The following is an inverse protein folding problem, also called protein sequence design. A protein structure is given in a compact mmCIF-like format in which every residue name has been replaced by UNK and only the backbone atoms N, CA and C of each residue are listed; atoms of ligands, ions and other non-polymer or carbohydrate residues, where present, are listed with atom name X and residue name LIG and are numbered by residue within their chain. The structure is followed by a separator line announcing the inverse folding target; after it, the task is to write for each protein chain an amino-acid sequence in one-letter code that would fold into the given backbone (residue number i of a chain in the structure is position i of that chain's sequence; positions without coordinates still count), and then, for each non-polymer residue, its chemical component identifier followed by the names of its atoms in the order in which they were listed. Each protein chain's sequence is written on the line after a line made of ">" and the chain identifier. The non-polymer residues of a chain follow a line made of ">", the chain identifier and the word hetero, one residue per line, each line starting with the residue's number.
data_IF_619811021690
#
_entry.id   IF_619811021690
#
_cell.length_a   1.000
_cell.length_b   1.000
_cell.length_c   1.000
_cell.angle_alpha   90.00
_cell.angle_beta   90.00
_cell.angle_gamma   90.00
#
_symmetry.space_group_name_H-M   'P 1'
#
loop_
_entity.id
_entity.type
_entity.pdbx_description
1 polymer ?
#
# COMPACT_ATOMS: atom_id res chain seq x y z
N UNK A 1 -2.27 66.27 18.28
CA UNK A 1 -1.91 66.04 17.18
C UNK A 1 -0.92 64.67 17.64
N UNK A 2 -1.28 63.41 17.43
CA UNK A 2 -0.25 62.26 17.24
C UNK A 2 -0.36 61.64 16.00
N UNK A 3 0.66 62.12 15.69
CA UNK A 3 0.75 61.19 14.47
C UNK A 3 0.57 59.55 13.95
N UNK A 4 -0.26 59.31 13.39
CA UNK A 4 -0.75 58.29 13.15
C UNK A 4 0.16 57.37 12.21
N UNK A 5 0.95 56.74 12.75
CA UNK A 5 2.55 55.74 12.08
C UNK A 5 1.08 54.45 11.55
N UNK A 6 1.27 54.37 10.35
CA UNK A 6 0.14 52.90 9.81
C UNK A 6 0.93 51.42 9.53
N UNK A 7 1.88 51.55 10.76
CA UNK A 7 2.35 50.24 10.91
C UNK A 7 2.25 49.30 12.40
N UNK A 8 0.85 48.16 11.98
CA UNK A 8 0.90 47.87 13.24
C UNK A 8 -0.80 46.48 13.18
N UNK A 9 -0.51 45.91 12.19
CA UNK A 9 -1.40 44.63 12.08
C UNK A 9 -1.59 43.75 13.86
N UNK A 10 -0.73 43.82 14.59
CA UNK A 10 -0.55 42.90 15.99
C UNK A 10 0.08 44.40 16.92
N UNK A 11 -0.28 43.82 18.13
CA UNK A 11 0.37 44.24 19.20
C UNK A 11 0.84 43.29 20.19
N UNK A 12 1.69 43.68 21.08
CA UNK A 12 2.23 42.95 22.24
C UNK A 12 1.96 43.78 23.59
N UNK A 13 1.70 42.37 24.60
CA UNK A 13 1.29 43.24 26.06
C UNK A 13 1.43 42.10 26.74
N UNK A 14 1.48 42.72 28.35
CA UNK A 14 1.54 41.52 29.50
C UNK A 14 0.11 41.21 29.43
N UNK A 15 -0.25 39.90 30.24
CA UNK A 15 -1.06 39.07 30.60
C UNK A 15 -1.05 38.71 31.90
N UNK A 16 -1.88 38.99 33.10
CA UNK A 16 -1.73 38.00 33.96
C UNK A 16 -3.19 37.39 34.46
N UNK A 17 -3.13 36.34 35.00
CA UNK A 17 -4.13 35.73 35.38
C UNK A 17 -5.34 35.64 36.61
N UNK A 18 -4.91 37.30 36.89
CA UNK A 18 -5.87 38.04 38.24
C UNK A 18 -7.04 39.12 37.35
N UNK A 19 -7.74 38.24 38.44
CA UNK A 19 -9.41 38.97 38.25
C UNK A 19 -9.86 40.12 39.25
N UNK A 20 -10.44 41.19 38.64
CA UNK A 20 -10.77 42.44 39.89
C UNK A 20 -12.18 41.43 40.37
N UNK A 21 -12.87 41.91 41.32
CA UNK A 21 -14.04 41.40 41.87
C UNK A 21 -15.20 41.56 41.30
N UNK A 22 -15.06 41.93 39.80
CA UNK A 22 -16.20 41.89 38.44
C UNK A 22 -15.56 41.01 37.57
N UNK A 23 -14.29 40.72 37.83
CA UNK A 23 -13.91 39.30 37.32
C UNK A 23 -13.67 39.90 35.56
N UNK A 24 -13.24 40.86 35.49
CA UNK A 24 -12.44 41.30 34.46
C UNK A 24 -10.51 41.10 34.56
N UNK A 25 -9.67 40.89 34.00
CA UNK A 25 -8.73 40.59 33.70
C UNK A 25 -7.67 41.80 34.25
N UNK A 26 -7.25 42.10 35.16
CA UNK A 26 -6.46 42.81 35.70
C UNK A 26 -5.07 43.15 34.86
N UNK A 27 -4.77 42.73 34.25
CA UNK A 27 -3.80 42.75 32.92
C UNK A 27 -2.53 43.15 33.51
N UNK A 28 -1.87 44.79 32.94
CA UNK A 28 -0.84 45.44 33.09
C UNK A 28 -0.89 46.05 34.92
N UNK A 29 -2.27 46.05 35.29
CA UNK A 29 -2.31 46.79 36.39
C UNK A 29 -2.69 45.96 37.94
N UNK A 30 -1.98 44.66 37.43
CA UNK A 30 -1.92 43.79 38.66
C UNK A 30 -0.94 43.90 39.78
N UNK A 31 -1.70 44.21 40.65
CA UNK A 31 -0.67 44.14 42.01
C UNK A 31 0.59 43.72 42.20
N UNK A 32 0.37 41.85 41.48
CA UNK A 32 1.44 41.00 41.68
C UNK A 32 2.70 40.96 40.84
N UNK A 33 2.32 41.81 39.92
CA UNK A 33 3.48 42.06 38.61
C UNK A 33 4.61 42.43 39.37
N UNK A 34 4.70 43.64 40.33
CA UNK A 34 5.59 44.04 41.33
C UNK A 34 5.97 43.18 42.02
N UNK A 35 5.56 41.90 42.32
CA UNK A 35 5.92 41.33 43.83
C UNK A 35 6.36 39.77 43.48
N UNK A 36 6.02 39.49 42.05
CA UNK A 36 6.31 37.99 41.75
C UNK A 36 6.67 38.43 40.32
N UNK A 37 8.49 38.17 39.74
CA UNK A 37 8.69 38.37 38.93
C UNK A 37 8.33 36.66 37.63
N UNK A 38 7.76 36.15 37.71
CA UNK A 38 6.78 35.22 37.25
C UNK A 38 5.24 35.14 36.91
N UNK A 39 4.56 36.00 37.32
CA UNK A 39 3.50 36.16 37.77
C UNK A 39 2.56 36.61 36.29
N UNK A 40 3.28 37.36 34.97
CA UNK A 40 2.88 37.64 33.71
C UNK A 40 3.32 36.87 32.70
N UNK A 41 2.29 36.59 31.68
CA UNK A 41 3.18 36.59 30.16
C UNK A 41 3.04 37.29 29.51
N UNK A 42 4.46 37.40 28.72
CA UNK A 42 3.66 38.02 27.08
C UNK A 42 2.89 37.95 26.29
N UNK A 43 2.34 38.65 25.88
CA UNK A 43 0.98 38.55 24.76
C UNK A 43 0.76 39.14 23.75
N UNK A 44 0.89 38.13 22.45
CA UNK A 44 0.61 39.35 20.98
C UNK A 44 -0.71 38.93 20.80
N UNK A 45 -1.36 39.85 19.96
CA UNK A 45 -2.69 39.73 19.51
C UNK A 45 -2.70 40.15 18.09
N UNK A 46 -3.20 40.10 17.31
CA UNK A 46 -3.27 40.52 15.15
C UNK A 46 -4.37 39.94 14.93
N UNK A 47 -5.05 41.25 14.74
CA UNK A 47 -6.57 41.17 13.61
C UNK A 47 -6.68 40.87 12.50
N UNK A 48 -7.20 39.61 12.39
CA UNK A 48 -7.65 38.86 11.15
C UNK A 48 -8.62 39.58 10.34
N UNK A 49 -8.53 39.61 9.08
CA UNK A 49 -9.45 40.21 8.26
C UNK A 49 -10.06 38.96 8.18
N UNK A 50 -11.19 39.07 8.35
CA UNK A 50 -12.55 37.95 8.27
C UNK A 50 -13.93 38.24 7.24
N UNK A 51 -13.92 37.39 6.33
CA UNK A 51 -15.41 37.69 5.30
C UNK A 51 -16.73 38.06 5.92
N UNK A 52 -16.68 37.62 7.46
CA UNK A 52 -17.94 38.53 8.32
C UNK A 52 -17.60 39.46 8.57
N UNK A 53 -19.02 39.84 9.83
CA UNK A 53 -19.29 41.26 9.51
C UNK A 53 -17.97 41.35 11.45
N UNK A 54 -17.50 40.26 11.88
CA UNK A 54 -16.96 40.68 13.07
C UNK A 54 -15.50 40.37 13.15
N UNK A 55 -15.30 40.99 13.52
CA UNK A 55 -13.35 40.46 13.65
C UNK A 55 -13.08 39.67 13.88
N UNK A 56 -11.88 39.04 14.25
CA UNK A 56 -11.12 37.87 14.40
C UNK A 56 -9.86 38.44 14.61
N UNK A 57 -9.89 38.42 16.28
CA UNK A 57 -8.60 39.01 17.10
C UNK A 57 -7.65 37.34 17.29
N UNK A 58 -6.66 37.16 16.73
CA UNK A 58 -5.53 35.61 17.12
C UNK A 58 -5.01 36.36 17.91
N UNK A 59 -4.98 35.69 19.83
CA UNK A 59 -4.39 36.24 20.83
C UNK A 59 -3.45 34.88 21.05
N UNK A 60 -1.97 35.08 21.30
CA UNK A 60 -1.07 34.19 21.82
C UNK A 60 -0.29 34.76 22.50
N UNK A 61 -0.17 33.70 23.91
CA UNK A 61 0.98 34.01 25.37
C UNK A 61 1.46 32.74 25.72
N UNK A 62 1.79 32.94 26.87
CA UNK A 62 3.07 32.38 27.13
C UNK A 62 4.31 32.66 27.21
N UNK A 63 4.72 33.94 26.68
CA UNK A 63 6.14 34.49 26.04
C UNK A 63 6.78 34.93 27.57
N UNK A 64 7.93 34.25 27.95
CA UNK A 64 8.87 34.95 29.27
C UNK A 64 9.02 36.35 28.87
N UNK A 65 9.21 36.90 27.52
CA UNK A 65 9.89 38.23 27.55
C UNK A 65 9.11 38.94 26.76
N UNK A 66 9.36 40.29 26.30
CA UNK A 66 8.72 41.14 25.04
C UNK A 66 9.18 41.01 24.11
N UNK A 67 10.53 40.40 23.83
CA UNK A 67 11.16 40.42 22.71
C UNK A 67 10.77 38.96 22.15
N UNK A 68 10.88 38.14 22.84
CA UNK A 68 10.57 36.50 22.32
C UNK A 68 8.78 36.91 21.95
N UNK A 69 8.03 37.75 22.46
CA UNK A 69 6.20 37.88 21.67
C UNK A 69 6.06 38.77 20.75
N UNK A 70 7.33 39.59 20.51
CA UNK A 70 7.41 40.79 19.67
C UNK A 70 7.94 39.87 18.52
N UNK A 71 8.87 38.92 18.48
CA UNK A 71 9.87 37.91 17.52
C UNK A 71 8.14 36.74 17.11
N UNK A 72 7.78 36.60 18.14
CA UNK A 72 6.88 35.63 17.23
C UNK A 72 5.33 36.08 16.66
N UNK A 73 5.28 37.48 16.75
CA UNK A 73 4.61 38.94 16.48
C UNK A 73 4.78 38.46 14.55
N UNK A 74 6.04 38.47 14.87
CA UNK A 74 6.97 39.10 13.14
C UNK A 74 6.89 37.81 12.26
N UNK A 75 7.10 36.78 13.37
CA UNK A 75 7.11 35.31 12.55
C UNK A 75 5.24 34.82 11.88
N UNK A 76 4.35 35.02 12.67
CA UNK A 76 3.23 35.31 12.47
C UNK A 76 2.65 35.88 11.29
N UNK A 77 2.82 37.63 11.28
CA UNK A 77 2.43 37.79 10.78
C UNK A 77 3.46 37.91 8.80
N UNK A 78 4.91 37.03 8.92
CA UNK A 78 5.52 37.10 8.26
C UNK A 78 4.53 35.94 7.39
N UNK A 79 4.07 34.38 8.09
CA UNK A 79 3.53 33.57 7.71
C UNK A 79 2.13 34.30 6.79
N UNK A 80 1.42 35.22 7.45
CA UNK A 80 0.57 35.36 6.66
C UNK A 80 0.49 36.15 5.47
N UNK A 81 1.78 36.67 5.29
CA UNK A 81 1.76 37.39 4.14
C UNK A 81 2.08 36.41 2.94
N UNK A 82 2.70 34.91 3.26
CA UNK A 82 3.17 33.82 2.77
C UNK A 82 1.66 33.18 2.33
N UNK A 83 0.77 33.22 2.96
CA UNK A 83 -0.42 32.77 3.30
C UNK A 83 -0.52 31.06 3.96
N UNK A 84 0.00 31.35 5.15
CA UNK A 84 0.26 30.27 6.49
C UNK A 84 -0.04 31.25 7.84
N UNK A 85 -0.66 30.40 8.34
CA UNK A 85 -1.31 30.38 9.78
C UNK A 85 -0.45 29.75 10.82
N UNK A 86 0.82 29.90 10.71
CA UNK A 86 1.62 29.81 11.81
C UNK A 86 1.55 30.01 13.59
N UNK A 87 0.71 28.80 14.41
CA UNK A 87 1.11 29.36 15.58
C UNK A 87 2.30 29.37 16.60
N UNK A 88 2.81 30.20 16.99
CA UNK A 88 3.73 30.25 17.46
C UNK A 88 3.81 29.51 19.17
N UNK A 89 2.87 29.38 19.78
CA UNK A 89 2.78 28.95 20.56
C UNK A 89 2.36 27.01 20.04
N UNK A 90 1.79 26.84 19.84
CA UNK A 90 1.85 25.24 19.36
C UNK A 90 3.20 24.55 18.70
N UNK A 91 3.17 23.60 20.15
CA UNK A 91 3.73 22.48 20.09
C UNK A 91 3.88 21.61 19.36
N UNK A 92 4.97 20.75 19.29
CA UNK A 92 5.10 19.38 18.21
C UNK A 92 4.25 18.57 19.17
N UNK A 93 4.30 18.57 20.46
CA UNK A 93 3.48 17.21 20.68
C UNK A 93 1.64 17.42 20.57
N UNK A 94 1.65 19.27 20.73
CA UNK A 94 0.30 19.22 20.44
C UNK A 94 -0.38 19.31 19.20
N UNK A 95 0.11 19.30 18.59
CA UNK A 95 0.07 19.08 16.81
C UNK A 95 0.42 17.83 16.18
N UNK A 96 0.62 16.67 16.77
CA UNK A 96 1.00 15.54 16.39
C UNK A 96 -0.50 15.10 17.19
N UNK A 97 -0.51 15.07 18.32
CA UNK A 97 -2.16 14.67 19.06
C UNK A 97 -3.25 14.58 18.22
N UNK A 98 -3.67 16.21 17.91
CA UNK A 98 -4.56 16.50 16.87
C UNK A 98 -4.67 15.94 15.55
N UNK A 99 -3.42 15.92 14.82
CA UNK A 99 -2.96 15.22 13.82
C UNK A 99 -3.82 13.61 14.09
N UNK A 100 -3.13 13.05 15.38
CA UNK A 100 -3.84 11.84 15.44
C UNK A 100 -5.58 10.93 15.79
N UNK A 101 -5.87 12.42 15.95
CA UNK A 101 -7.30 12.25 16.10
C UNK A 101 -7.74 12.41 15.05
N UNK A 102 -7.62 13.47 13.83
CA UNK A 102 -7.92 13.44 12.77
C UNK A 102 -8.03 12.14 12.00
N UNK A 103 -6.59 11.37 11.89
CA UNK A 103 -6.19 10.25 11.22
C UNK A 103 -6.83 9.34 11.78
N UNK A 104 -7.31 8.94 13.02
CA UNK A 104 -8.07 8.27 13.81
C UNK A 104 -9.82 7.87 12.90
N UNK A 105 -9.82 9.03 12.22
CA UNK A 105 -11.12 8.72 11.66
C UNK A 105 -11.20 7.94 10.24
N UNK A 106 -9.71 7.91 9.67
CA UNK A 106 -9.42 7.77 8.23
C UNK A 106 -8.75 6.56 8.07
N UNK A 107 -7.86 6.04 9.18
CA UNK A 107 -6.95 5.35 8.51
C UNK A 107 -7.56 3.66 9.42
N UNK A 108 -7.30 3.05 9.17
CA UNK A 108 -7.47 1.30 9.72
C UNK A 108 -6.69 1.24 10.83
N UNK A 109 -7.33 0.79 11.56
CA UNK A 109 -6.93 0.59 13.41
C UNK A 109 -5.57 0.26 13.24
N UNK A 110 -4.94 -0.76 12.54
CA UNK A 110 -3.77 -1.10 12.40
C UNK A 110 -2.77 -0.02 12.28
N UNK A 111 -2.72 0.29 11.30
CA UNK A 111 -1.87 1.70 10.81
C UNK A 111 -2.17 2.70 11.84
N UNK A 112 -3.52 2.85 12.32
CA UNK A 112 -3.07 3.45 13.12
C UNK A 112 -2.61 3.80 14.86
N UNK A 113 -2.69 2.37 15.42
CA UNK A 113 -1.84 1.93 16.36
C UNK A 113 -0.70 2.63 16.15
N UNK A 114 0.30 1.93 15.41
CA UNK A 114 1.32 1.94 14.87
C UNK A 114 1.81 3.53 15.16
N UNK A 115 1.43 4.39 13.98
CA UNK A 115 1.06 5.81 14.10
C UNK A 115 1.41 6.37 15.43
N UNK A 116 0.08 5.85 16.55
CA UNK A 116 -0.01 6.19 17.86
C UNK A 116 1.17 5.97 18.72
N UNK A 117 2.46 4.74 18.25
CA UNK A 117 3.72 3.77 18.70
C UNK A 117 4.46 5.21 18.24
N UNK A 118 4.27 5.46 17.42
CA UNK A 118 5.76 6.25 16.85
C UNK A 118 5.38 7.80 17.57
N UNK A 119 4.28 7.94 17.69
CA UNK A 119 4.24 9.51 18.08
C UNK A 119 3.93 9.64 19.59
N UNK A 120 3.70 8.62 20.45
CA UNK A 120 3.88 8.98 21.48
C UNK A 120 5.48 8.31 22.18
N UNK A 121 5.83 7.21 21.59
CA UNK A 121 7.16 6.64 22.27
C UNK A 121 8.28 7.23 21.57
N UNK A 122 8.34 7.67 20.83
CA UNK A 122 9.64 8.47 19.94
C UNK A 122 9.52 9.62 19.38
N UNK A 123 8.23 10.30 18.63
CA UNK A 123 8.13 11.89 18.54
C UNK A 123 8.10 12.89 19.29
N UNK A 124 6.91 12.56 20.62
CA UNK A 124 6.83 13.62 21.34
C UNK A 124 7.78 13.41 22.39
N UNK A 125 8.65 12.26 22.81
CA UNK A 125 9.80 12.05 23.76
C UNK A 125 11.43 13.30 22.87
N UNK A 126 11.40 12.86 22.08
CA UNK A 126 11.99 13.28 21.00
C UNK A 126 11.98 15.14 20.83
N UNK A 127 11.16 15.55 20.32
CA UNK A 127 10.66 16.87 19.73
C UNK A 127 9.41 17.62 20.44
N UNK A 128 8.80 16.85 21.26
CA UNK A 128 7.47 17.19 21.72
C UNK A 128 7.08 18.56 22.56
N UNK A 129 8.71 19.21 23.04
CA UNK A 129 9.19 20.69 23.49
C UNK A 129 9.17 21.80 23.35
N UNK A 130 9.53 21.49 21.77
CA UNK A 130 9.72 22.53 20.31
C UNK A 130 8.76 22.86 19.75
N UNK A 131 8.70 23.86 19.74
CA UNK A 131 7.36 24.93 18.79
C UNK A 131 7.30 24.04 17.21
N UNK A 132 6.31 23.81 16.99
CA UNK A 132 5.98 23.59 15.44
C UNK A 132 6.73 24.09 14.65
N UNK A 133 6.58 25.69 14.45
CA UNK A 133 7.61 26.36 14.03
C UNK A 133 9.25 26.36 14.29
N UNK A 134 9.80 26.02 14.91
CA UNK A 134 11.06 25.54 15.12
C UNK A 134 11.50 24.11 14.98
N UNK A 135 10.73 23.62 14.73
CA UNK A 135 11.56 22.40 14.33
C UNK A 135 12.10 21.86 12.79
N UNK A 136 13.35 21.85 13.16
CA UNK A 136 14.32 22.42 11.56
C UNK A 136 14.58 20.84 11.38
N UNK A 137 15.06 20.70 10.27
CA UNK A 137 15.87 19.36 9.59
C UNK A 137 17.08 19.00 10.42
N UNK A 138 17.88 19.67 11.42
CA UNK A 138 18.82 19.44 11.69
C UNK A 138 18.65 18.97 13.36
N UNK A 139 17.45 19.34 13.91
CA UNK A 139 16.66 18.19 14.68
C UNK A 139 16.55 16.93 14.47
N UNK A 140 16.23 16.70 13.47
CA UNK A 140 15.77 15.30 12.85
C UNK A 140 16.82 14.37 12.84
N UNK A 141 17.88 15.15 12.07
CA UNK A 141 19.38 14.28 11.87
C UNK A 141 19.83 14.46 13.51
N UNK A 142 19.72 15.13 14.32
CA UNK A 142 20.85 14.73 15.74
C UNK A 142 19.91 13.27 16.34
N UNK A 143 18.46 13.61 16.21
CA UNK A 143 17.98 12.40 16.79
C UNK A 143 17.84 10.60 15.96
N UNK A 144 18.15 11.23 14.49
CA UNK A 144 18.59 9.96 14.04
C UNK A 144 19.92 9.30 14.32
N UNK A 145 20.70 10.54 13.96
CA UNK A 145 22.07 9.73 15.06
C UNK A 145 22.24 9.51 16.34
N UNK A 146 21.43 10.04 17.80
CA UNK A 146 21.11 9.26 18.85
C UNK A 146 20.71 8.10 18.56
N UNK A 147 19.73 8.21 17.62
CA UNK A 147 19.16 6.07 17.91
C UNK A 147 19.78 5.28 16.72
N UNK A 148 20.63 5.89 16.18
CA UNK A 148 21.51 4.28 15.77
C UNK A 148 22.36 3.98 16.38
N UNK A 149 23.28 5.66 16.94
CA UNK A 149 23.96 5.13 18.22
C UNK A 149 23.39 4.03 19.59
N UNK A 150 22.01 4.29 19.63
CA UNK A 150 21.34 3.15 20.83
C UNK A 150 20.94 1.74 19.88
N UNK A 151 21.40 1.41 18.92
CA UNK A 151 21.19 0.42 18.34
C UNK A 151 19.76 0.29 17.82
N UNK A 152 19.43 1.71 17.81
CA UNK A 152 17.99 1.11 17.08
C UNK A 152 17.91 0.58 15.65
N UNK A 153 17.11 -0.66 15.01
CA UNK A 153 17.23 -0.75 14.00
C UNK A 153 16.33 0.19 12.51
N UNK A 154 17.45 0.18 11.84
CA UNK A 154 16.82 1.43 10.49
C UNK A 154 15.25 1.53 10.02
N UNK A 155 15.02 -0.21 9.70
CA UNK A 155 13.56 -0.39 9.55
C UNK A 155 13.01 0.63 9.99
N UNK A 156 12.43 0.59 10.95
CA UNK A 156 12.11 1.24 12.44
C UNK A 156 11.32 2.66 12.53
N UNK A 157 13.55 2.52 12.57
CA UNK A 157 13.39 4.21 12.53
C UNK A 157 13.13 5.22 11.16
N UNK A 158 13.18 4.54 10.20
CA UNK A 158 12.88 5.08 8.56
C UNK A 158 11.51 4.92 8.74
N UNK A 159 10.60 3.94 9.23
CA UNK A 159 8.86 3.73 9.50
C UNK A 159 8.85 5.62 10.56
N UNK A 160 9.15 5.61 11.47
CA UNK A 160 8.69 6.43 12.30
C UNK A 160 9.24 8.13 11.63
N UNK A 161 10.05 7.78 11.05
CA UNK A 161 10.19 9.46 10.34
C UNK A 161 9.60 9.44 9.06
N UNK A 162 9.06 8.32 8.35
CA UNK A 162 7.83 8.47 7.51
C UNK A 162 7.04 8.90 7.86
N UNK A 163 6.35 8.24 9.14
CA UNK A 163 5.18 8.73 10.03
C UNK A 163 5.33 10.54 10.12
N UNK A 164 6.52 10.62 11.06
CA UNK A 164 6.63 12.38 10.87
C UNK A 164 6.66 13.16 9.74
N UNK A 165 7.07 12.92 8.70
CA UNK A 165 7.12 13.28 7.36
C UNK A 165 5.66 13.86 7.04
N UNK A 166 4.76 12.56 7.16
CA UNK A 166 3.59 12.23 6.78
C UNK A 166 2.87 13.93 7.20
N UNK A 167 2.76 13.86 9.05
CA UNK A 167 2.30 14.65 9.65
C UNK A 167 2.39 15.97 9.45
N UNK A 168 4.21 16.55 9.24
CA UNK A 168 4.46 18.06 8.82
C UNK A 168 4.28 18.35 7.74
N UNK A 169 3.88 17.28 6.27
CA UNK A 169 3.61 17.17 5.21
C UNK A 169 2.25 17.93 5.04
N UNK A 170 1.15 16.85 6.19
CA UNK A 170 0.08 17.57 6.38
C UNK A 170 -0.64 19.09 7.23
N UNK A 171 0.42 19.35 7.50
CA UNK A 171 0.70 20.59 8.44
C UNK A 171 1.32 21.76 6.97
N UNK A 172 2.03 21.36 6.41
CA UNK A 172 2.15 22.54 5.34
C UNK A 172 0.70 22.58 4.14
N UNK A 173 0.41 21.31 3.94
CA UNK A 173 -1.10 21.46 3.32
C UNK A 173 -2.30 22.82 4.02
N UNK A 174 -1.99 21.92 5.67
CA UNK A 174 -2.88 23.07 6.18
C UNK A 174 -2.37 24.28 6.53
N UNK A 175 -1.29 25.02 5.88
CA UNK A 175 -0.92 26.39 5.92
C UNK A 175 -0.63 26.40 7.58
N UNK A 176 0.26 25.29 7.98
CA UNK A 176 0.53 26.04 9.16
C UNK A 176 2.11 26.06 9.44
N UNK A 177 2.85 24.97 8.34
CA UNK A 177 3.95 25.27 8.25
C UNK A 177 4.62 25.99 6.65
N UNK A 178 5.63 26.56 6.57
CA UNK A 178 5.86 27.22 5.04
C UNK A 178 6.40 25.83 4.46
N UNK A 179 7.45 24.62 4.90
CA UNK A 179 8.40 23.34 4.15
C UNK A 179 7.77 22.22 5.30
N UNK A 180 8.07 21.14 4.84
CA UNK A 180 8.20 20.24 5.33
C UNK A 180 9.79 19.96 5.96
N UNK A 181 10.04 20.01 7.48
CA UNK A 181 11.69 20.11 7.72
C UNK A 181 12.07 18.71 8.02
N UNK A 182 10.99 17.53 7.78
CA UNK A 182 11.34 16.29 7.59
C UNK A 182 11.81 15.63 5.95
N UNK A 183 11.68 16.68 5.14
CA UNK A 183 12.26 16.88 3.51
C UNK A 183 13.73 17.49 3.36
N UNK A 184 14.30 17.24 2.61
CA UNK A 184 14.01 15.43 2.12
C UNK A 184 14.64 14.87 3.24
N UNK A 185 14.56 13.19 3.02
CA UNK A 185 14.41 12.40 3.80
C UNK A 185 16.09 12.34 4.18
N UNK A 186 16.16 12.06 6.12
CA UNK A 186 17.50 11.91 6.25
C UNK A 186 17.69 10.64 6.28
N UNK A 187 17.34 9.61 6.44
CA UNK A 187 17.54 8.32 6.38
C UNK A 187 16.57 7.96 4.69
N UNK A 188 17.40 7.45 3.83
CA UNK A 188 16.92 6.44 2.35
C UNK A 188 16.26 5.01 3.29
N UNK A 189 15.28 4.91 2.86
CA UNK A 189 14.45 3.58 2.74
C UNK A 189 15.49 2.11 2.84
N UNK A 190 15.82 1.75 3.68
CA UNK A 190 17.13 0.56 3.89
C UNK A 190 16.25 -0.51 2.55
N UNK A 191 17.57 -1.69 2.27
CA UNK A 191 16.93 -2.53 1.37
C UNK A 191 16.28 -3.52 1.88
N UNK A 192 15.69 -4.18 1.09
CA UNK A 192 14.91 -5.20 2.35
C UNK A 192 15.72 -6.66 1.97
N UNK A 193 16.17 -6.95 3.01
CA UNK A 193 16.84 -8.32 2.98
C UNK A 193 16.77 -9.35 1.93
N UNK A 194 17.80 -9.87 1.49
CA UNK A 194 17.50 -11.30 0.54
C UNK A 194 16.28 -12.24 1.19
N UNK A 195 15.75 -12.68 0.40
CA UNK A 195 14.24 -13.92 1.35
C UNK A 195 14.93 -15.32 0.89
N UNK A 196 15.09 -16.17 1.84
CA UNK A 196 14.68 -17.42 1.40
C UNK A 196 13.55 -17.54 1.62
N UNK A 197 12.92 -18.59 -0.11
CA UNK A 197 11.90 -19.01 -0.14
C UNK A 197 11.90 -20.37 -0.17
N UNK A 198 11.20 -21.57 0.17
CA UNK A 198 11.22 -22.97 0.16
C UNK A 198 11.65 -23.10 -1.65
N UNK A 199 12.08 -24.12 -1.90
CA UNK A 199 11.81 -24.78 -3.02
C UNK A 199 10.18 -25.87 -3.01
N UNK A 200 9.98 -26.43 -4.24
CA UNK A 200 8.59 -27.21 -3.97
C UNK A 200 8.98 -28.38 -3.24
N UNK A 201 10.56 -28.99 -3.31
CA UNK A 201 10.40 -30.35 -2.50
C UNK A 201 10.60 -30.00 -0.90
N UNK A 202 10.94 -28.88 -0.96
CA UNK A 202 10.88 -28.43 0.79
C UNK A 202 9.58 -28.13 1.19
N UNK A 203 8.56 -27.68 0.31
CA UNK A 203 7.35 -27.40 0.47
C UNK A 203 6.83 -28.54 0.75
N UNK A 204 6.66 -29.54 -0.46
CA UNK A 204 6.42 -31.21 -0.37
C UNK A 204 6.66 -31.52 1.19
N UNK A 205 8.18 -31.55 1.26
CA UNK A 205 8.27 -32.03 2.49
C UNK A 205 7.65 -31.64 3.94
N UNK A 206 7.89 -30.08 3.85
CA UNK A 206 7.34 -29.88 5.00
C UNK A 206 5.39 -30.34 5.46
N UNK A 207 4.70 -29.88 4.53
CA UNK A 207 3.34 -30.30 4.52
C UNK A 207 3.24 -32.47 4.51
N UNK A 208 4.15 -33.07 4.16
CA UNK A 208 4.32 -34.51 4.68
C UNK A 208 4.39 -34.10 6.09
N UNK A 209 5.14 -33.72 7.01
CA UNK A 209 5.41 -33.37 7.84
C UNK A 209 4.12 -32.77 8.74
N UNK A 210 4.05 -32.10 8.35
CA UNK A 210 2.58 -31.49 9.11
C UNK A 210 1.73 -32.38 9.16
N UNK A 211 1.50 -32.84 7.82
CA UNK A 211 0.24 -33.88 8.07
C UNK A 211 0.36 -35.13 9.11
N UNK A 212 1.61 -34.86 9.64
CA UNK A 212 1.51 -36.51 11.02
C UNK A 212 1.49 -35.63 12.38
N UNK A 213 2.26 -34.80 12.29
CA UNK A 213 2.15 -33.98 13.55
C UNK A 213 1.49 -32.63 13.79
N UNK A 214 0.73 -32.49 13.00
CA UNK A 214 -0.38 -31.22 13.29
C UNK A 214 -1.06 -31.12 12.17
N UNK A 215 -2.10 -31.91 11.98
CA UNK A 215 -3.31 -32.12 10.87
C UNK A 215 -4.45 -31.22 10.67
N UNK A 216 -4.52 -30.12 11.32
CA UNK A 216 -5.16 -28.86 11.82
C UNK A 216 -4.70 -28.02 10.91
N UNK A 217 -3.18 -27.85 11.36
CA UNK A 217 -2.40 -27.04 10.55
C UNK A 217 -2.36 -27.03 9.55
N UNK A 218 -1.50 -28.55 9.38
CA UNK A 218 -1.13 -28.86 7.47
C UNK A 218 -2.23 -28.81 6.33
N UNK A 219 -3.73 -28.59 6.96
CA UNK A 219 -4.76 -28.12 5.98
C UNK A 219 -4.41 -26.41 6.13
N UNK A 220 -4.68 -25.63 7.23
CA UNK A 220 -3.90 -24.00 6.90
C UNK A 220 -2.87 -23.93 6.13
N UNK A 221 -1.65 -25.04 6.10
CA UNK A 221 -0.72 -24.28 5.14
C UNK A 221 -0.70 -25.09 3.49
N UNK A 222 -1.24 -26.01 3.55
CA UNK A 222 -2.02 -26.51 2.43
C UNK A 222 -2.73 -25.21 1.64
N UNK A 223 -3.57 -25.17 2.21
CA UNK A 223 -4.27 -23.76 1.89
C UNK A 223 -4.05 -22.22 1.20
N UNK A 224 -3.00 -22.25 2.21
CA UNK A 224 -2.17 -20.85 2.55
C UNK A 224 -1.16 -20.92 0.46
N UNK A 225 -0.58 -22.21 0.92
CA UNK A 225 0.55 -22.56 -0.14
C UNK A 225 -0.72 -22.72 -1.26
N UNK A 226 -1.37 -23.22 -1.68
CA UNK A 226 -2.36 -23.38 -2.56
C UNK A 226 -3.44 -22.33 -3.05
N UNK A 227 -3.78 -21.37 -2.81
CA UNK A 227 -4.22 -20.10 -2.69
C UNK A 227 -3.41 -18.82 -2.92
N UNK A 228 -2.24 -19.23 -2.19
CA UNK A 228 -1.64 -17.84 -2.08
C UNK A 228 -2.12 -16.61 -1.31
N UNK A 229 -3.12 -16.87 -0.78
CA UNK A 229 -4.15 -15.91 0.35
C UNK A 229 -2.79 -15.51 1.08
N UNK A 230 -2.89 -13.73 1.62
CA UNK A 230 -2.46 -13.37 2.97
C UNK A 230 -2.89 -13.76 4.11
N UNK A 231 -1.96 -14.12 4.87
CA UNK A 231 -2.61 -14.98 6.35
C UNK A 231 -3.88 -14.16 7.08
N UNK A 232 -3.99 -13.36 6.61
CA UNK A 232 -5.08 -12.39 7.32
C UNK A 232 -6.34 -12.90 6.70
N UNK A 233 -6.41 -13.38 5.09
CA UNK A 233 -7.75 -13.14 4.47
C UNK A 233 -7.53 -14.78 4.85
N UNK A 234 -7.04 -15.74 4.98
CA UNK A 234 -7.10 -16.88 5.44
C UNK A 234 -7.92 -17.23 6.65
N UNK A 235 -7.13 -16.58 7.77
CA UNK A 235 -7.88 -16.64 9.37
C UNK A 235 -8.82 -15.96 9.18
N UNK A 236 -9.56 -15.49 8.43
CA UNK A 236 -10.80 -14.49 8.29
C UNK A 236 -11.62 -15.20 7.17
N UNK A 237 -11.48 -16.69 6.55
CA UNK A 237 -12.13 -16.92 5.67
C UNK A 237 -13.14 -17.64 5.92
N UNK A 238 -14.80 -17.37 5.81
CA UNK A 238 -16.00 -18.30 6.70
C UNK A 238 -16.11 -19.09 5.64
N UNK A 239 -16.94 -20.10 6.15
CA UNK A 239 -17.65 -20.78 5.12
C UNK A 239 -18.80 -20.22 4.18
N UNK A 240 -19.45 -19.36 4.91
CA UNK A 240 -20.16 -19.07 3.50
C UNK A 240 -19.63 -18.43 2.12
N UNK A 241 -18.14 -18.46 2.21
CA UNK A 241 -17.58 -17.68 1.45
C UNK A 241 -16.76 -18.99 0.89
N UNK A 242 -16.94 -20.09 1.15
CA UNK A 242 -16.56 -21.40 -0.01
C UNK A 242 -17.71 -21.94 -0.56
N UNK A 243 -17.38 -22.38 -1.48
CA UNK A 243 -18.04 -23.00 -2.86
C UNK A 243 -17.65 -24.25 -3.68
N UNK A 244 -17.18 -25.00 -2.90
CA UNK A 244 -16.49 -26.57 -2.93
C UNK A 244 -16.70 -26.75 -4.74
N UNK A 245 -18.40 -27.22 -4.71
CA UNK A 245 -18.58 -27.48 -6.21
C UNK A 245 -18.54 -27.13 -7.54
N UNK A 246 -18.01 -25.05 -7.01
CA UNK A 246 -17.88 -24.46 -8.14
C UNK A 246 -16.04 -24.56 -8.29
N UNK A 247 -15.60 -24.98 -7.35
CA UNK A 247 -14.01 -24.87 -7.16
C UNK A 247 -13.35 -23.32 -6.80
N UNK A 248 -14.51 -22.41 -6.10
CA UNK A 248 -13.86 -21.07 -5.34
C UNK A 248 -14.43 -20.51 -4.46
N UNK A 249 -13.63 -20.01 -4.07
CA UNK A 249 -13.75 -18.99 -2.35
C UNK A 249 -13.96 -17.57 -2.86
N UNK A 250 -14.44 -16.58 -2.35
CA UNK A 250 -14.91 -14.96 -2.10
C UNK A 250 -13.68 -14.73 -0.80
N UNK A 251 -12.82 -13.82 -1.19
CA UNK A 251 -12.11 -13.19 -0.23
C UNK A 251 -13.24 -11.49 -0.07
N UNK A 252 -13.52 -11.82 1.19
CA UNK A 252 -14.24 -10.90 1.58
C UNK A 252 -13.96 -9.88 2.82
N UNK A 253 -12.98 -10.59 3.46
CA UNK A 253 -12.04 -10.58 5.36
C UNK A 253 -11.02 -10.41 5.33
N UNK A 254 -10.52 -9.43 6.49
CA UNK A 254 -9.13 -9.83 6.80
C UNK A 254 -9.07 -9.95 8.26
N UNK A 255 -8.46 -10.70 9.02
CA UNK A 255 -8.35 -10.78 10.46
C UNK A 255 -6.93 -10.05 10.41
N UNK A 256 -7.01 -9.13 11.48
CA UNK A 256 -5.97 -8.14 11.89
C UNK A 256 -6.00 -8.14 13.37
N UNK A 257 -4.56 -8.51 14.17
CA UNK A 257 -4.53 -7.77 15.28
C UNK A 257 -4.11 -6.98 15.89
N UNK A 258 -4.63 -5.86 16.20
CA UNK A 258 -4.32 -4.34 16.95
C UNK A 258 -3.41 -4.89 18.29
N UNK A 259 -2.41 -4.19 18.51
CA UNK A 259 -1.66 -4.19 19.70
C UNK A 259 -1.52 -5.64 20.56
N UNK A 260 -1.33 -6.56 19.50
CA UNK A 260 -1.19 -8.27 19.29
C UNK A 260 -2.07 -9.01 20.10
N UNK A 261 -3.16 -7.92 21.11
CA UNK A 261 -3.82 -8.83 21.56
C UNK A 261 -5.55 -8.93 21.34
N UNK A 262 -6.02 -7.83 20.62
CA UNK A 262 -7.09 -7.54 20.23
C UNK A 262 -7.29 -7.74 18.26
N UNK A 263 -7.65 -8.97 18.47
CA UNK A 263 -8.12 -9.62 17.08
C UNK A 263 -9.07 -8.74 16.29
N UNK A 264 -9.19 -8.39 15.24
CA UNK A 264 -10.36 -7.68 14.19
C UNK A 264 -10.48 -8.53 13.27
N UNK A 265 -11.68 -8.40 13.01
CA UNK A 265 -11.80 -8.37 11.34
C UNK A 265 -12.40 -7.04 10.80
N UNK A 266 -11.26 -7.02 9.83
CA UNK A 266 -11.95 -5.45 8.72
C UNK A 266 -11.98 -5.97 7.19
N UNK A 267 -12.00 -4.92 6.45
CA UNK A 267 -12.10 -5.38 5.44
C UNK A 267 -10.58 -5.51 4.59
N UNK A 268 -10.47 -5.93 3.64
CA UNK A 268 -8.98 -6.51 2.58
C UNK A 268 -8.38 -4.92 2.56
N UNK A 269 -7.26 -4.75 2.53
CA UNK A 269 -6.66 -3.91 2.35
C UNK A 269 -6.87 -2.49 1.09
N UNK A 270 -7.36 -3.16 0.03
CA UNK A 270 -7.46 -2.98 -1.19
C UNK A 270 -9.14 -3.42 -1.94
N UNK A 271 -8.98 -2.94 -2.55
CA UNK A 271 -10.16 -3.25 -4.00
C UNK A 271 -9.95 -4.51 -4.09
N UNK A 272 -8.82 -4.25 -4.98
CA UNK A 272 -7.56 -5.77 -5.91
C UNK A 272 -8.12 -6.69 -4.98
N UNK A 273 -8.01 -6.59 -3.49
CA UNK A 273 -7.53 -8.04 -2.44
C UNK A 273 -8.98 -8.55 -2.31
N UNK A 274 -10.22 -7.56 -3.00
CA UNK A 274 -11.78 -8.49 -2.60
C UNK A 274 -11.88 -9.25 -4.24
N UNK A 275 -12.20 -10.37 -4.22
CA UNK A 275 -12.44 -11.20 -5.50
C UNK A 275 -12.58 -13.06 -5.25
N UNK A 276 -12.62 -13.39 -6.45
CA UNK A 276 -12.84 -15.20 -6.26
C UNK A 276 -11.24 -15.60 -6.56
N UNK A 277 -10.98 -16.85 -5.69
CA UNK A 277 -10.04 -17.45 -5.86
C UNK A 277 -10.43 -18.95 -6.51
N UNK A 278 -9.55 -19.40 -7.15
CA UNK A 278 -10.13 -20.75 -7.59
C UNK A 278 -9.21 -21.97 -6.46
N UNK A 279 -9.73 -22.72 -6.39
CA UNK A 279 -9.20 -24.13 -5.84
C UNK A 279 -8.99 -25.16 -6.37
N UNK A 280 -7.72 -25.93 -6.04
CA UNK A 280 -7.10 -26.85 -6.62
C UNK A 280 -7.84 -28.54 -5.54
N UNK A 281 -7.87 -29.59 -6.52
CA UNK A 281 -8.60 -30.34 -5.98
C UNK A 281 -7.91 -30.98 -4.57
N UNK A 282 -6.36 -30.24 -4.31
CA UNK A 282 -5.46 -30.39 -3.12
C UNK A 282 -6.06 -29.49 -1.71
N UNK A 283 -6.32 -28.27 -2.06
CA UNK A 283 -7.34 -27.60 -1.35
C UNK A 283 -8.93 -27.76 -0.98
N UNK A 284 -9.18 -28.01 -1.48
CA UNK A 284 -10.63 -28.94 -1.02
C UNK A 284 -10.88 -29.71 -0.40
N UNK A 285 -9.79 -30.59 -0.73
CA UNK A 285 -9.58 -32.49 0.49
C UNK A 285 -9.35 -31.14 1.83
N UNK A 286 -8.59 -30.36 1.78
CA UNK A 286 -8.14 -29.36 3.16
C UNK A 286 -9.16 -29.01 3.85
N UNK A 287 -10.18 -28.33 2.67
CA UNK A 287 -11.40 -28.05 3.33
C UNK A 287 -12.48 -29.00 4.00
N UNK A 288 -12.73 -30.03 2.95
CA UNK A 288 -13.50 -30.84 3.58
C UNK A 288 -13.18 -31.67 4.96
N UNK A 289 -11.49 -31.83 5.12
CA UNK A 289 -11.31 -32.40 6.53
C UNK A 289 -11.53 -30.99 7.73
N UNK A 290 -11.71 -29.48 7.29
CA UNK A 290 -11.63 -28.65 8.09
C UNK A 290 -12.87 -28.87 8.41
N UNK A 291 -13.73 -29.25 7.44
CA UNK A 291 -15.42 -28.88 7.87
C UNK A 291 -15.67 -30.57 8.40
N UNK A 292 -15.21 -31.58 8.76
CA UNK A 292 -15.35 -32.51 9.29
C UNK A 292 -14.97 -32.72 11.04
N UNK A 293 -14.33 -31.63 11.21
CA UNK A 293 -13.53 -31.26 12.58
C UNK A 293 -14.46 -30.26 13.04
N UNK A 294 -14.67 -29.16 12.56
CA UNK A 294 -15.57 -27.97 12.81
C UNK A 294 -16.68 -28.30 13.47
N UNK A 295 -16.76 -28.15 15.08
CA UNK A 295 -18.02 -28.64 15.94
C UNK A 295 -18.88 -27.40 15.32
N UNK A 296 -20.73 -28.16 15.44
CA UNK A 296 -21.51 -27.38 15.10
C UNK A 296 -21.51 -26.58 15.85
N UNK A 297 -21.08 -25.57 16.34
CA UNK A 297 -21.41 -24.88 17.60
C UNK A 297 -21.95 -23.63 17.00
N UNK A 298 -23.33 -23.38 17.06
CA UNK A 298 -24.24 -22.07 17.35
C UNK A 298 -24.06 -21.21 18.25
N UNK A 299 -22.67 -20.56 17.79
CA UNK A 299 -22.46 -19.16 18.52
C UNK A 299 -23.31 -18.06 18.27
N UNK A 300 -23.15 -17.13 18.89
CA UNK A 300 -24.07 -15.56 18.24
C UNK A 300 -23.93 -15.38 16.57
N UNK A 301 -25.11 -15.40 16.05
CA UNK A 301 -24.39 -15.45 14.32
C UNK A 301 -24.28 -13.77 14.37
N UNK A 302 -24.32 -12.86 15.21
CA UNK A 302 -23.97 -11.56 15.16
C UNK A 302 -22.28 -11.62 15.69
N UNK A 303 -22.03 -12.57 15.89
CA UNK A 303 -20.23 -12.42 16.38
C UNK A 303 -19.53 -12.24 15.13
N UNK A 304 -18.52 -11.58 14.36
CA UNK A 304 -18.21 -11.68 13.19
C UNK A 304 -16.87 -13.01 13.45
N UNK A 305 -16.85 -13.78 14.34
CA UNK A 305 -15.90 -14.65 14.25
C UNK A 305 -16.81 -16.09 14.05
N UNK A 306 -18.13 -15.97 13.72
CA UNK A 306 -18.80 -17.52 13.97
C UNK A 306 -18.45 -17.79 12.29
N UNK A 307 -18.66 -19.08 12.05
CA UNK A 307 -18.30 -19.60 11.10
C UNK A 307 -17.04 -19.21 10.22
N UNK A 308 -15.59 -19.19 11.37
CA UNK A 308 -14.24 -18.99 10.04
C UNK A 308 -14.31 -20.99 9.64
N UNK A 309 -13.35 -20.61 8.99
CA UNK A 309 -12.93 -22.14 8.43
C UNK A 309 -11.92 -22.58 9.43
N UNK A 310 -10.97 -21.78 9.50
CA UNK A 310 -9.77 -21.72 10.74
C UNK A 310 -9.74 -21.29 11.96
N UNK A 311 -10.13 -21.84 12.64
CA UNK A 311 -10.20 -21.56 14.26
C UNK A 311 -10.00 -22.42 14.99
N UNK A 312 -9.71 -22.19 16.47
CA UNK A 312 -8.99 -22.93 17.15
C UNK A 312 -10.23 -24.34 17.71
N UNK A 313 -9.75 -25.51 18.99
CA UNK A 313 -11.33 -26.11 18.91
C UNK A 313 -12.07 -25.55 20.01
N UNK A 314 -12.01 -24.93 20.38
CA UNK A 314 -12.87 -23.57 21.06
C UNK A 314 -13.97 -22.67 20.01
N UNK A 315 -13.73 -23.05 19.12
CA UNK A 315 -14.35 -22.18 18.00
C UNK A 315 -13.76 -20.56 17.91
N UNK A 316 -12.91 -20.37 18.64
CA UNK A 316 -12.30 -19.20 18.70
C UNK A 316 -11.41 -18.39 17.71
N UNK A 317 -10.99 -17.51 16.70
CA UNK A 317 -10.28 -17.37 15.61
C UNK A 317 -8.88 -17.67 16.22
N UNK A 318 -7.82 -18.08 15.13
CA UNK A 318 -6.48 -18.64 15.45
C UNK A 318 -5.65 -17.20 15.11
N UNK A 319 -5.12 -16.81 16.33
CA UNK A 319 -4.42 -16.03 16.24
C UNK A 319 -2.75 -15.83 15.59
N UNK A 320 -2.36 -15.07 14.36
CA UNK A 320 -1.60 -14.66 13.78
C UNK A 320 -0.13 -14.88 13.99
N UNK A 321 0.10 -14.79 15.00
CA UNK A 321 1.90 -15.38 15.62
C UNK A 321 1.29 -16.52 16.07
N UNK A 322 0.93 -17.00 16.72
CA UNK A 322 0.19 -18.77 16.88
C UNK A 322 0.85 -19.48 15.57
N UNK A 323 0.09 -19.14 14.51
CA UNK A 323 0.50 -19.76 13.63
C UNK A 323 1.23 -19.44 12.63
N UNK A 324 2.55 -18.46 13.29
CA UNK A 324 3.80 -17.88 13.01
C UNK A 324 5.08 -19.33 13.73
N UNK A 325 4.59 -19.60 14.83
CA UNK A 325 5.27 -20.02 16.07
C UNK A 325 5.13 -21.66 15.94
N UNK A 326 4.02 -21.99 15.32
CA UNK A 326 3.68 -22.95 15.08
C UNK A 326 4.27 -23.58 13.54
N UNK A 327 4.80 -22.72 12.80
CA UNK A 327 5.09 -22.85 11.19
C UNK A 327 6.33 -23.22 11.64
N UNK A 328 7.22 -22.05 12.47
CA UNK A 328 8.70 -22.20 12.39
C UNK A 328 9.61 -23.64 13.56
N UNK A 329 8.18 -23.99 14.24
CA UNK A 329 8.19 -25.25 15.00
C UNK A 329 8.05 -25.97 13.84
N UNK A 330 7.53 -26.67 13.16
CA UNK A 330 6.95 -27.58 11.96
C UNK A 330 8.52 -27.41 11.40
N UNK A 331 8.97 -26.41 11.07
CA UNK A 331 9.93 -25.95 10.14
C UNK A 331 11.12 -26.90 10.32
N UNK A 332 11.34 -26.53 11.66
CA UNK A 332 12.56 -26.99 12.16
C UNK A 332 12.57 -28.78 12.20
N UNK A 333 11.29 -28.88 12.83
CA UNK A 333 10.82 -30.67 12.86
C UNK A 333 11.13 -30.55 11.23
N UNK A 334 10.69 -30.68 10.27
CA UNK A 334 11.08 -30.82 9.16
C UNK A 334 12.41 -30.84 8.19
N UNK A 335 13.21 -29.76 8.83
CA UNK A 335 14.52 -29.63 8.44
C UNK A 335 14.29 -28.76 7.20
N UNK A 336 13.49 -28.02 6.93
CA UNK A 336 13.34 -26.89 6.42
C UNK A 336 13.94 -25.53 6.86
N UNK A 337 14.28 -24.70 5.70
CA UNK A 337 14.65 -23.10 6.27
C UNK A 337 13.44 -23.06 7.17
N UNK A 338 13.73 -22.09 8.21
CA UNK A 338 12.93 -20.92 8.57
C UNK A 338 12.32 -19.90 7.70
N UNK A 339 10.65 -19.81 7.54
CA UNK A 339 10.13 -18.65 6.84
C UNK A 339 9.03 -18.39 7.65
N UNK A 340 8.88 -17.08 7.03
CA UNK A 340 7.40 -16.41 7.53
C UNK A 340 6.31 -16.72 6.61
N UNK A 341 4.69 -16.74 7.31
CA UNK A 341 3.78 -17.35 7.14
C UNK A 341 3.63 -16.19 5.77
N UNK A 342 4.07 -15.21 5.83
CA UNK A 342 3.86 -14.51 3.78
C UNK A 342 4.76 -14.96 2.64
N UNK A 343 5.71 -15.74 3.03
CA UNK A 343 6.72 -16.31 2.42
C UNK A 343 6.15 -17.69 1.79
N UNK A 344 5.33 -18.27 2.25
CA UNK A 344 4.14 -19.01 1.34
C UNK A 344 3.21 -18.28 0.48
N UNK A 345 3.45 -17.15 0.79
CA UNK A 345 2.64 -16.42 -0.70
C UNK A 345 3.27 -16.32 -1.85
N UNK A 346 4.61 -16.19 -1.29
CA UNK A 346 5.74 -15.81 -2.12
C UNK A 346 6.46 -16.98 -2.69
N UNK A 347 6.32 -18.45 -2.02
CA UNK A 347 6.55 -19.57 -3.05
C UNK A 347 5.53 -20.10 -3.95
N UNK A 348 3.88 -19.48 -3.48
CA UNK A 348 2.81 -19.89 -4.90
C UNK A 348 3.59 -19.34 -5.57
N UNK A 349 3.47 -18.14 -5.52
CA UNK A 349 4.10 -17.14 -6.89
C UNK A 349 5.58 -18.02 -7.19
N UNK A 350 6.65 -17.86 -6.26
CA UNK A 350 8.15 -18.26 -7.52
C UNK A 350 7.35 -19.81 -7.87
N UNK A 351 6.61 -20.79 -7.51
CA UNK A 351 6.09 -22.07 -7.84
C UNK A 351 5.58 -21.96 -9.26
N UNK A 352 4.32 -20.95 -9.39
CA UNK A 352 3.30 -21.14 -10.57
C UNK A 352 4.45 -19.79 -11.81
N UNK A 353 5.41 -18.88 -11.18
CA UNK A 353 6.12 -17.99 -12.39
C UNK A 353 7.18 -19.11 -12.82
N UNK A 354 7.94 -20.42 -12.17
CA UNK A 354 8.76 -21.36 -12.87
C UNK A 354 8.23 -22.23 -13.66
N UNK A 355 6.82 -22.45 -13.41
CA UNK A 355 6.06 -23.16 -14.28
C UNK A 355 5.75 -22.40 -16.01
N UNK A 356 6.17 -21.08 -15.81
CA UNK A 356 5.58 -20.77 -17.25
C UNK A 356 4.66 -19.74 -17.23
N UNK A 357 3.92 -19.46 -16.13
CA UNK A 357 2.50 -19.05 -16.09
C UNK A 357 3.19 -17.35 -16.32
N UNK A 358 2.18 -16.77 -16.71
CA UNK A 358 2.20 -15.49 -17.15
C UNK A 358 2.44 -14.64 -16.41
N UNK A 359 3.27 -13.54 -16.08
CA UNK A 359 3.19 -12.44 -14.58
C UNK A 359 2.19 -12.12 -14.67
N UNK A 360 1.33 -11.74 -15.07
CA UNK A 360 0.02 -10.97 -15.34
C UNK A 360 -1.20 -11.83 -14.69
N UNK A 361 -1.06 -13.06 -15.33
CA UNK A 361 -1.85 -14.04 -14.59
C UNK A 361 -1.76 -14.04 -13.08
N UNK A 362 -0.59 -14.51 -12.56
CA UNK A 362 -0.04 -14.79 -11.38
C UNK A 362 -0.28 -13.76 -10.55
N UNK A 363 -0.04 -12.34 -11.35
CA UNK A 363 -0.31 -10.92 -10.35
C UNK A 363 -1.58 -10.55 -9.85
N UNK A 364 -2.94 -11.32 -11.00
CA UNK A 364 -3.95 -11.08 -10.91
C UNK A 364 -4.70 -12.82 -10.17
N UNK A 365 -4.27 -13.71 -10.05
CA UNK A 365 -4.43 -14.70 -8.99
C UNK A 365 -4.06 -14.42 -7.10
N UNK A 366 -2.70 -13.48 -7.23
CA UNK A 366 -2.49 -13.63 -6.39
C UNK A 366 -3.22 -12.00 -6.08
N UNK A 367 -4.38 -11.07 -6.32
CA UNK A 367 -4.52 -10.17 -6.12
C UNK A 367 -3.57 -9.38 -6.04
N UNK A 368 -2.43 -9.03 -6.34
CA UNK A 368 -1.85 -7.87 -6.46
C UNK A 368 -2.40 -6.36 -7.15
N UNK A 369 -2.30 -5.45 -6.47
CA UNK A 369 -3.16 -3.97 -6.86
C UNK A 369 -2.29 -3.03 -8.26
N UNK A 370 -0.96 -3.99 -8.45
CA UNK A 370 -0.10 -3.48 -9.65
C UNK A 370 0.75 -4.40 -9.75
N UNK A 371 0.50 -4.86 -11.22
CA UNK A 371 1.75 -5.58 -11.68
C UNK A 371 3.11 -5.32 -11.54
N UNK A 372 3.50 -4.22 -11.11
CA UNK A 372 5.22 -3.64 -10.93
C UNK A 372 5.14 -4.47 -9.72
N UNK A 373 4.66 -4.44 -8.39
CA UNK A 373 4.19 -5.34 -7.37
C UNK A 373 5.08 -6.64 -7.57
N UNK A 374 4.48 -7.56 -8.39
CA UNK A 374 4.91 -8.88 -8.86
C UNK A 374 6.29 -8.75 -9.82
N UNK A 375 6.77 -8.26 -10.67
CA UNK A 375 7.80 -7.48 -11.91
C UNK A 375 8.50 -7.57 -10.59
N UNK A 376 8.60 -6.47 -9.68
CA UNK A 376 10.20 -6.58 -8.52
C UNK A 376 10.35 -7.42 -7.76
N UNK A 377 9.22 -7.88 -7.64
CA UNK A 377 9.53 -9.14 -6.31
C UNK A 377 9.89 -10.07 -6.77
N UNK A 378 9.75 -10.56 -7.97
CA UNK A 378 10.59 -11.60 -8.97
C UNK A 378 11.27 -11.46 -9.90
N UNK A 379 11.73 -9.86 -10.19
CA UNK A 379 12.93 -9.75 -10.79
C UNK A 379 13.72 -10.89 -11.35
N UNK A 380 14.23 -11.06 -10.31
CA UNK A 380 14.97 -12.59 -10.73
C UNK A 380 15.30 -13.45 -11.48
N UNK A 381 13.68 -14.29 -11.59
CA UNK A 381 12.81 -14.92 -12.28
C UNK A 381 12.55 -14.57 -13.70
N UNK A 382 12.43 -13.42 -13.37
CA UNK A 382 11.93 -12.67 -15.36
C UNK A 382 12.97 -13.08 -15.93
N UNK A 383 14.74 -12.82 -15.28
CA UNK A 383 15.19 -12.70 -16.41
C UNK A 383 15.69 -14.54 -17.13
N UNK A 384 15.22 -15.30 -16.31
CA UNK A 384 15.11 -16.63 -16.86
C UNK A 384 14.10 -17.18 -18.00
N UNK A 385 13.20 -16.53 -17.59
CA UNK A 385 11.88 -16.12 -18.60
C UNK A 385 12.02 -15.46 -19.49
N UNK A 386 13.24 -14.32 -19.50
CA UNK A 386 13.16 -13.47 -21.04
C UNK A 386 14.42 -14.33 -21.66
N UNK A 387 15.43 -15.29 -21.08
CA UNK A 387 16.17 -16.17 -22.12
C UNK A 387 15.21 -17.34 -22.97
N UNK A 388 14.59 -17.57 -22.14
CA UNK A 388 13.60 -18.34 -22.51
C UNK A 388 12.61 -17.92 -23.90
N UNK A 389 12.24 -16.34 -23.44
CA UNK A 389 11.62 -15.91 -24.64
C UNK A 389 12.92 -15.87 -26.13
N UNK A 390 13.56 -15.37 -25.82
CA UNK A 390 14.77 -15.25 -26.75
C UNK A 390 14.97 -16.40 -27.76
N UNK A 391 15.58 -17.79 -26.84
CA UNK A 391 15.64 -18.72 -27.52
C UNK A 391 14.35 -19.15 -28.01
N UNK A 392 13.51 -18.98 -27.87
CA UNK A 392 12.17 -19.23 -28.49
C UNK A 392 11.82 -18.81 -29.82
N UNK A 393 12.45 -17.06 -30.03
CA UNK A 393 12.25 -16.82 -31.17
C UNK A 393 13.48 -17.06 -31.91
N UNK A 394 14.56 -17.79 -31.29
CA UNK A 394 16.14 -17.97 -32.27
C UNK A 394 15.44 -19.46 -32.89
N UNK A 395 14.71 -20.49 -32.05
CA UNK A 395 14.26 -21.90 -32.33
C UNK A 395 13.34 -21.76 -33.83
N UNK A 396 12.65 -21.08 -33.11
CA UNK A 396 11.31 -20.59 -34.40
C UNK A 396 11.76 -20.01 -35.64
N UNK A 397 12.39 -19.28 -35.69
CA UNK A 397 12.84 -18.40 -36.69
C UNK A 397 14.09 -19.62 -37.67
N UNK A 398 14.92 -20.67 -36.51
CA UNK A 398 15.54 -21.41 -37.22
C UNK A 398 15.15 -22.41 -38.00
N UNK A 399 13.24 -22.71 -37.25
CA UNK A 399 12.80 -23.87 -38.24
C UNK A 399 11.75 -23.66 -39.41
N UNK A 400 11.32 -22.12 -38.92
CA UNK A 400 10.83 -21.91 -40.47
C UNK A 400 11.73 -21.56 -41.28
N UNK A 401 13.15 -21.32 -41.30
CA UNK A 401 14.17 -21.23 -42.15
C UNK A 401 14.28 -22.43 -43.03
N UNK A 402 14.40 -23.56 -41.63
CA UNK A 402 15.30 -25.42 -42.15
C UNK A 402 13.46 -25.70 -42.80
N UNK A 403 12.58 -25.48 -42.81
CA UNK A 403 11.26 -25.78 -43.11
C UNK A 403 10.84 -24.99 -44.99
N UNK A 404 11.50 -23.81 -44.77
CA UNK A 404 11.71 -23.47 -46.21
C UNK A 404 13.09 -23.96 -46.87
N UNK A 405 13.80 -24.02 -46.33
CA UNK A 405 14.84 -25.22 -46.97
C UNK A 405 14.72 -26.50 -47.22
N UNK A 406 13.81 -27.10 -47.05
CA UNK A 406 13.34 -28.80 -47.52
C UNK A 406 13.39 -28.56 -48.95
N UNK A 407 14.02 -30.19 -49.37
CA UNK A 407 14.48 -29.85 -50.97
C UNK A 407 13.27 -30.02 -51.51
N UNK A 408 13.22 -28.95 -52.20
CA UNK A 408 12.19 -29.72 -53.72
C UNK A 408 12.03 -30.46 -54.05
N UNK A 409 10.86 -31.46 -53.67
CA UNK A 409 10.64 -32.84 -54.44
C UNK A 409 11.14 -33.31 -55.77
N UNK A 410 12.38 -33.59 -56.21
CA UNK A 410 13.11 -34.03 -57.24
C UNK A 410 11.86 -33.63 -58.43
N UNK A 411 12.53 -33.23 -59.36
CA UNK A 411 11.34 -33.04 -60.55
C UNK A 411 10.66 -34.15 -61.29
N UNK A 412 11.05 -35.31 -60.99
CA UNK A 412 10.60 -36.74 -61.43
C UNK A 412 9.17 -37.31 -60.69
N UNK A 413 8.61 -36.44 -59.66
CA UNK A 413 8.10 -37.18 -59.15
C UNK A 413 6.73 -35.34 -59.62
N UNK A 414 6.71 -35.29 -60.48
CA UNK A 414 5.66 -34.06 -61.00
C UNK A 414 4.69 -34.74 -61.55
N UNK A 415 3.44 -35.16 -61.98
CA UNK A 415 2.65 -35.45 -63.20
C UNK A 415 2.70 -35.03 -64.35
N UNK A 416 2.63 -35.15 -65.53
CA UNK A 416 2.53 -34.49 -66.72
C UNK A 416 0.70 -33.45 -66.32
N UNK A 417 0.88 -32.26 -67.16
CA UNK A 417 -0.25 -31.12 -67.01
C UNK A 417 -1.03 -31.74 -67.73
N UNK A 418 -1.14 -32.72 -68.43
CA UNK A 418 -2.14 -32.47 -70.10
C UNK A 418 -3.70 -33.02 -69.57
N UNK A 419 -3.61 -33.82 -68.61
CA UNK A 419 -4.72 -34.80 -68.54
C UNK A 419 -6.22 -33.53 -67.55
N UNK A 420 -5.85 -32.31 -67.30
CA UNK A 420 -6.83 -31.71 -66.39
C UNK A 420 -7.60 -30.78 -67.29
N UNK A 421 -7.54 -30.13 -68.53
CA UNK A 421 -7.83 -29.50 -69.68
C UNK A 421 -8.41 -29.65 -70.50
N UNK A 422 -7.96 -31.32 -70.72
CA UNK A 422 -9.34 -32.18 -71.48
C UNK A 422 -10.74 -32.36 -70.92
N UNK A 423 -10.38 -32.42 -69.40
CA UNK A 423 -11.60 -33.02 -68.81
C UNK A 423 -12.70 -31.55 -68.20
N UNK A 424 -12.27 -30.42 -68.28
CA UNK A 424 -12.75 -29.08 -68.28
C UNK A 424 -13.80 -28.83 -69.45
N UNK A 425 -13.22 -29.00 -70.48
CA UNK A 425 -14.01 -28.16 -71.90
C UNK A 425 -15.04 -29.43 -71.78
N UNK A 426 -14.70 -31.02 -71.67
CA UNK A 426 -16.07 -31.79 -71.77
C UNK A 426 -17.26 -31.69 -70.39
N UNK A 427 -17.07 -30.66 -69.45
CA UNK A 427 -18.22 -30.45 -68.76
C UNK A 427 -18.76 -29.21 -68.99
N UNK A 428 -18.49 -28.46 -69.92
CA UNK A 428 -18.96 -27.07 -70.39
C UNK A 428 -19.83 -26.96 -71.24
N UNK A 429 -20.18 -27.92 -71.84
CA UNK A 429 -21.25 -28.65 -73.03
C UNK A 429 -22.75 -28.87 -72.76
N UNK A 430 -22.76 -29.36 -71.25
CA UNK A 430 -24.12 -29.93 -70.60
C UNK A 430 -25.08 -29.14 -70.03
N UNK A 431 -24.95 -27.62 -70.04
CA UNK A 431 -25.76 -27.03 -69.24
C UNK A 431 -26.01 -25.36 -69.94
N UNK A 432 -27.10 -25.20 -70.27
CA UNK A 432 -27.75 -24.03 -70.22
C UNK A 432 -29.78 -24.09 -70.50
N UNK A 433 -30.29 -22.92 -70.34
CA UNK A 433 -30.65 -22.87 -69.40
C UNK A 433 -32.19 -22.56 -69.22
N UNK A 434 -32.96 -22.34 -68.00
CA UNK A 434 -34.49 -21.71 -67.86
C UNK A 434 -34.83 -21.30 -66.12
N UNK A 435 -35.75 -19.97 -66.21
CA UNK A 435 -35.76 -19.27 -64.70
C UNK A 435 -37.03 -19.12 -64.35
N UNK A 436 -37.45 -17.62 -64.08
CA UNK A 436 -37.37 -17.57 -62.53
C UNK A 436 -38.20 -16.94 -62.02
N UNK A 437 -38.77 -16.98 -60.95
CA UNK A 437 -39.43 -16.06 -59.75
C UNK A 437 -39.12 -15.27 -58.92
N UNK A 438 -38.98 -13.87 -58.46
CA UNK A 438 -39.27 -12.91 -57.70
C UNK A 438 -39.44 -13.23 -56.06
N UNK A 439 -38.62 -12.29 -55.51
CA UNK A 439 -39.07 -10.56 -55.54
C UNK A 439 -38.99 -10.76 -53.73
N UNK A 440 -38.50 -9.93 -53.09
CA UNK A 440 -38.04 -8.45 -52.80
C UNK A 440 -38.02 -8.48 -51.19
N UNK A 441 -36.64 -7.65 -50.51
CA UNK A 441 -36.61 -6.09 -49.92
C UNK A 441 -35.34 -6.14 -49.32
N UNK A 442 -34.98 -4.80 -50.07
CA UNK A 442 -33.95 -4.00 -48.54
C UNK A 442 -33.57 -4.00 -47.97
N UNK A 443 -32.08 -3.45 -47.25
CA UNK A 443 -31.40 -2.10 -47.38
C UNK A 443 -30.24 -2.16 -46.53
N UNK A 444 -29.34 -1.65 -47.11
CA UNK A 444 -27.64 -1.27 -47.04
C UNK A 444 -27.54 0.44 -46.64
N UNK A 445 -26.95 0.82 -45.87
CA UNK A 445 -25.78 1.76 -45.85
C UNK A 445 -24.73 1.63 -44.98
N UNK A 446 -23.72 1.19 -45.84
CA UNK A 446 -22.47 2.14 -46.46
C UNK A 446 -21.65 2.63 -45.08
N UNK A 447 -20.45 2.01 -45.15
CA UNK A 447 -18.85 2.40 -45.58
C UNK A 447 -18.64 3.26 -43.86
N UNK A 448 -17.60 3.25 -43.22
CA UNK A 448 -16.80 4.09 -42.44
C UNK A 448 -14.95 3.40 -42.44
N UNK A 449 -14.31 3.95 -43.19
CA UNK A 449 -13.26 3.47 -43.44
C UNK A 449 -11.69 3.09 -41.98
N UNK A 450 -11.24 2.20 -42.37
CA UNK A 450 -10.03 1.81 -41.27
C UNK A 450 -8.98 2.73 -41.42
N UNK A 451 -8.51 3.49 -41.00
CA UNK A 451 -7.17 4.73 -40.65
C UNK A 451 -6.27 3.54 -39.69
N UNK A 452 -4.82 3.32 -40.70
CA UNK A 452 -3.54 3.03 -39.83
C UNK A 452 -2.96 4.25 -39.09
N UNK A 453 -2.78 4.00 -37.60
CA UNK A 453 -2.16 4.60 -36.98
C UNK A 453 -0.74 4.32 -37.01
N UNK A 454 -0.08 4.95 -37.74
CA UNK A 454 2.00 4.50 -37.44
C UNK A 454 2.60 4.97 -35.83
N UNK A 455 3.28 4.19 -35.33
CA UNK A 455 4.29 4.42 -34.47
C UNK A 455 4.75 5.77 -34.71
N UNK A 456 5.46 6.49 -33.64
CA UNK A 456 6.75 7.35 -33.55
C UNK A 456 7.61 7.15 -33.20
N UNK A 457 8.42 7.55 -33.91
CA UNK A 457 10.12 7.45 -33.97
C UNK A 457 10.86 8.20 -32.54
N UNK A 458 11.86 7.54 -31.91
CA UNK A 458 12.52 7.47 -30.83
C UNK A 458 13.61 9.30 -31.28
N UNK A 459 12.87 10.28 -30.03
CA UNK A 459 13.59 11.36 -30.10
C UNK A 459 15.45 10.92 -29.63
N UNK A 460 16.06 11.59 -30.00
CA UNK A 460 17.58 11.68 -29.58
C UNK A 460 18.02 12.97 -28.83
N UNK A 461 17.95 12.53 -27.60
CA UNK A 461 18.63 12.96 -26.35
C UNK A 461 20.16 13.15 -26.54
N UNK A 462 20.24 14.52 -26.44
CA UNK A 462 21.46 15.43 -26.76
C UNK A 462 22.06 15.47 -24.96
N UNK A 463 23.25 15.30 -24.52
CA UNK A 463 24.00 15.30 -23.49
C UNK A 463 24.35 16.71 -23.21
N UNK A 464 24.27 17.05 -22.40
CA UNK A 464 25.12 18.62 -21.70
C UNK A 464 26.55 18.40 -21.41
N UNK A 465 27.06 19.38 -21.85
CA UNK A 465 28.77 19.00 -21.94
C UNK A 465 29.08 19.20 -20.11
N UNK A 466 30.38 18.33 -20.00
CA UNK A 466 31.20 18.58 -18.15
C UNK A 466 31.86 19.94 -18.13
N UNK A 467 31.67 20.27 -17.17
CA UNK A 467 32.88 21.39 -16.97
C UNK A 467 33.54 20.71 -15.79
N UNK A 468 35.04 21.49 -16.13
CA UNK A 468 35.82 20.90 -14.92
C UNK A 468 35.90 22.13 -13.29
#
# INVERSE_FOLDING_TARGET
>A
MRTSTSTGRGRVYRRCGCRDPQHHQLGALCPRLTTDSGHDTWTFAVDLPNPGPHRTTVRRGGFPTHDLAEQALTRFLDGQAVGYNADPSQTVADYLTTWLETKALILKPTTMARYRDYVHNDLVPAFGTLKLDQLAHRHISAYVTRQLATGRGHVTLYRCLATLSSALGDAVREHRLPHNPASPPVLHRPPSPERRIWTAEEAARFLTHCHQADPQMADLFEFLIGTGLRKGEALALHWTDVHLPEGVLYVRCTLSAIDNNHLVITTPKTRSSRGWVAISPRVATALHHQAQRSPRTHSDPSDPFTGLVFHRPDGRPLAPHHVLDRLHQLSAEAGVPQITVHDLRHLTATITISAGIPLTVVSKTLRHSTLSTTANIYSHLTHQAARQAVDTIDHTLTTAQNSSRAPSRPAWLRPPRDHLHRLRQALHRHHTPTPPAFSLTASRPQTAHATTLRPPRPQTHRKPPSQK
#
